data_IF_731199813774
#
_entry.id   IF_731199813774
#
_cell.length_a   1.000
_cell.length_b   1.000
_cell.length_c   1.000
_cell.angle_alpha   90.00
_cell.angle_beta   90.00
_cell.angle_gamma   90.00
#
_symmetry.space_group_name_H-M   'P 1'
#
loop_
_entity.id
_entity.type
_entity.pdbx_description
1 polymer ?
#
# COMPACT_ATOMS: atom_id res chain seq x y z
N UNK A 1 -58.92 -16.81 -41.86
CA UNK A 1 -57.20 -17.24 -41.84
C UNK A 1 -56.36 -15.66 -41.74
N UNK A 2 -56.04 -15.73 -40.91
CA UNK A 2 -55.15 -14.26 -40.71
C UNK A 2 -54.13 -14.94 -39.95
N UNK A 3 -52.89 -14.62 -40.47
CA UNK A 3 -51.32 -14.89 -40.07
C UNK A 3 -51.12 -13.81 -38.85
N UNK A 4 -51.40 -13.99 -37.79
CA UNK A 4 -50.43 -12.62 -36.98
C UNK A 4 -48.83 -12.78 -36.78
N UNK A 5 -48.15 -12.24 -37.44
CA UNK A 5 -46.54 -12.55 -37.66
C UNK A 5 -45.94 -11.72 -35.93
N UNK A 6 -45.65 -12.80 -34.96
CA UNK A 6 -45.03 -11.79 -34.17
C UNK A 6 -43.48 -11.23 -34.15
N UNK A 7 -42.81 -10.61 -34.36
CA UNK A 7 -41.65 -10.52 -34.39
C UNK A 7 -41.18 -10.40 -33.01
N UNK A 8 -40.08 -11.50 -32.67
CA UNK A 8 -39.42 -11.48 -31.31
C UNK A 8 -38.21 -10.41 -31.50
N UNK A 9 -38.05 -9.37 -30.25
CA UNK A 9 -36.77 -8.97 -30.23
C UNK A 9 -36.07 -9.23 -29.92
N UNK A 10 -34.95 -9.58 -29.90
CA UNK A 10 -33.92 -9.70 -29.49
C UNK A 10 -32.77 -8.54 -28.81
N UNK A 11 -33.05 -8.48 -27.55
CA UNK A 11 -32.03 -7.74 -27.14
C UNK A 11 -30.76 -7.95 -26.55
N UNK A 12 -29.83 -7.64 -27.57
CA UNK A 12 -28.56 -8.01 -27.73
C UNK A 12 -28.27 -7.19 -25.71
N UNK A 13 -27.86 -8.03 -24.66
CA UNK A 13 -27.35 -6.99 -23.65
C UNK A 13 -25.60 -7.06 -24.07
N UNK A 14 -25.49 -5.48 -24.79
CA UNK A 14 -23.78 -5.39 -23.97
C UNK A 14 -23.26 -5.53 -23.03
N UNK A 15 -22.43 -6.84 -22.80
CA UNK A 15 -21.66 -6.55 -21.86
C UNK A 15 -20.53 -5.68 -21.34
N UNK A 16 -20.61 -4.62 -21.01
CA UNK A 16 -19.12 -3.87 -21.02
C UNK A 16 -18.18 -4.53 -20.32
N UNK A 17 -17.48 -5.02 -21.47
CA UNK A 17 -16.41 -5.13 -20.51
C UNK A 17 -15.05 -3.94 -20.49
N UNK A 18 -15.18 -3.65 -18.25
CA UNK A 18 -14.32 -3.27 -17.96
C UNK A 18 -12.97 -3.99 -18.31
N UNK A 19 -11.95 -3.13 -18.69
CA UNK A 19 -10.93 -3.26 -18.74
C UNK A 19 -10.20 -3.53 -17.40
N UNK A 20 -9.98 -4.45 -16.91
CA UNK A 20 -9.29 -4.14 -15.51
C UNK A 20 -8.12 -2.91 -15.49
N UNK A 21 -8.34 -2.35 -14.42
CA UNK A 21 -7.59 -1.08 -14.56
C UNK A 21 -6.27 -1.74 -14.06
N UNK A 22 -4.93 -1.41 -14.69
CA UNK A 22 -3.43 -1.37 -14.02
C UNK A 22 -2.92 0.00 -14.04
N UNK A 23 -2.35 0.02 -12.56
CA UNK A 23 -1.11 0.98 -12.30
C UNK A 23 -0.01 0.51 -11.67
N UNK A 24 0.84 1.04 -12.77
CA UNK A 24 2.55 0.54 -12.47
C UNK A 24 3.00 1.92 -11.70
N UNK A 25 3.72 1.76 -10.42
CA UNK A 25 4.41 2.57 -10.11
C UNK A 25 5.71 2.87 -10.05
N UNK A 26 6.69 3.72 -9.89
CA UNK A 26 7.74 3.47 -8.89
C UNK A 26 7.63 4.53 -8.48
N UNK A 27 8.57 4.42 -7.55
CA UNK A 27 9.45 5.45 -5.99
C UNK A 27 9.54 6.82 -7.29
N UNK A 28 9.45 7.92 -6.14
CA UNK A 28 9.27 9.29 -6.60
C UNK A 28 11.41 9.59 -6.52
N UNK A 29 12.03 8.86 -5.76
CA UNK A 29 13.39 9.10 -5.63
C UNK A 29 13.83 10.49 -4.91
N UNK A 30 14.96 10.61 -4.18
CA UNK A 30 15.23 11.66 -4.01
C UNK A 30 14.65 12.50 -2.05
N UNK A 31 13.75 11.26 -2.10
CA UNK A 31 13.39 11.08 -0.53
C UNK A 31 11.76 11.90 -0.70
N UNK A 32 11.14 11.75 -1.87
CA UNK A 32 9.76 12.55 -2.10
C UNK A 32 8.88 11.83 -1.51
N UNK A 33 7.90 12.60 -1.20
CA UNK A 33 6.57 11.67 -0.64
C UNK A 33 5.65 10.88 -1.78
N UNK A 34 5.97 10.26 -1.74
CA UNK A 34 4.95 9.11 -2.68
C UNK A 34 3.93 8.60 -2.42
N UNK A 35 2.99 9.43 -1.09
CA UNK A 35 1.83 8.61 -0.10
C UNK A 35 0.87 9.19 -1.13
N UNK A 36 1.38 10.30 -1.97
CA UNK A 36 0.10 10.56 -2.74
C UNK A 36 -0.04 10.29 -4.04
N UNK A 37 0.78 9.56 -4.86
CA UNK A 37 0.65 8.94 -6.27
C UNK A 37 0.18 7.27 -5.65
N UNK A 38 0.42 6.80 -3.96
CA UNK A 38 -0.31 5.48 -4.32
C UNK A 38 -1.62 5.51 -3.92
N UNK A 39 -1.95 6.62 -3.17
CA UNK A 39 -3.26 6.86 -3.04
C UNK A 39 -4.13 6.71 -4.12
N UNK A 40 -3.43 7.73 -4.80
CA UNK A 40 -4.48 7.93 -6.44
C UNK A 40 -4.37 6.32 -7.19
N UNK A 41 -3.46 5.62 -7.09
CA UNK A 41 -3.35 4.16 -7.98
C UNK A 41 -4.51 3.50 -6.67
N UNK A 42 -4.03 3.72 -5.81
CA UNK A 42 -5.60 3.01 -5.16
C UNK A 42 -6.79 3.09 -5.63
N UNK A 43 -7.20 4.53 -5.62
CA UNK A 43 -8.57 5.13 -5.91
C UNK A 43 -9.01 4.58 -7.47
N UNK A 44 -8.04 4.86 -8.10
CA UNK A 44 -7.97 4.14 -9.58
C UNK A 44 -8.60 2.26 -10.47
N UNK A 45 -7.08 1.94 -9.26
CA UNK A 45 -6.80 0.25 -9.89
C UNK A 45 -7.47 -0.34 -8.48
N UNK A 46 -7.21 0.01 -7.57
CA UNK A 46 -8.12 -0.75 -6.11
C UNK A 46 -9.76 -1.10 -6.08
N UNK A 47 -10.08 -1.49 -7.61
CA UNK A 47 -11.20 -2.01 -7.50
C UNK A 47 -11.29 -3.05 -9.32
N UNK A 48 -11.50 -4.36 -9.08
CA UNK A 48 -11.70 -4.69 -10.46
C UNK A 48 -9.94 -4.82 -11.03
N UNK A 49 -8.92 -4.50 -10.29
CA UNK A 49 -7.74 -3.84 -11.15
C UNK A 49 -6.68 -4.66 -10.44
N UNK A 50 -5.54 -3.88 -10.86
CA UNK A 50 -4.33 -4.11 -10.34
C UNK A 50 -3.12 -3.10 -10.23
N UNK A 51 -2.42 -3.26 -8.84
CA UNK A 51 -1.47 -1.92 -8.65
C UNK A 51 -0.13 -2.75 -8.60
N UNK A 52 1.02 -2.30 -9.62
CA UNK A 52 2.41 -2.90 -9.52
C UNK A 52 3.54 -1.76 -9.10
N UNK A 53 3.79 -2.04 -7.72
CA UNK A 53 5.17 -1.15 -7.00
C UNK A 53 6.48 -1.82 -7.37
N UNK A 54 6.72 -1.15 -8.61
CA UNK A 54 8.15 -1.07 -8.65
C UNK A 54 9.28 -1.63 -7.01
N UNK A 55 10.41 -1.67 -7.73
CA UNK A 55 11.50 -1.90 -6.91
C UNK A 55 11.95 -0.52 -6.54
N UNK A 56 12.39 -0.20 -5.15
CA UNK A 56 12.76 0.69 -4.49
C UNK A 56 11.95 1.32 -3.17
N UNK A 57 12.87 2.09 -2.84
CA UNK A 57 12.29 3.08 -1.04
C UNK A 57 10.66 4.00 -1.90
N UNK A 58 9.70 3.39 -1.33
CA UNK A 58 8.38 4.70 -1.40
C UNK A 58 8.77 5.01 0.05
N UNK A 59 8.64 6.54 0.47
CA UNK A 59 9.01 7.32 1.55
C UNK A 59 7.42 7.50 1.46
N UNK A 60 6.58 7.27 2.72
CA UNK A 60 5.64 7.60 3.41
C UNK A 60 5.96 8.31 4.42
N UNK A 61 5.25 9.90 4.45
CA UNK A 61 5.21 10.90 5.11
C UNK A 61 4.20 10.82 5.95
N UNK A 62 2.74 10.33 5.14
CA UNK A 62 1.57 10.72 6.16
C UNK A 62 0.70 9.07 6.20
N UNK A 63 -0.38 8.86 7.11
CA UNK A 63 -1.42 8.13 7.11
C UNK A 63 -1.79 7.70 6.07
N UNK A 64 -1.78 6.48 5.34
CA UNK A 64 -2.97 6.10 4.29
C UNK A 64 -3.70 4.97 4.63
N UNK A 65 -4.76 4.80 3.63
CA UNK A 65 -5.72 3.65 3.61
C UNK A 65 -5.55 2.94 2.26
N UNK A 66 -5.95 1.49 2.00
CA UNK A 66 -6.09 1.25 0.92
C UNK A 66 -7.41 0.40 0.79
N UNK A 67 -8.14 0.78 -0.13
CA UNK A 67 -9.38 -0.02 0.21
C UNK A 67 -9.59 -0.65 -1.17
N UNK A 68 -9.58 -1.96 -1.09
CA UNK A 68 -8.89 -3.08 -1.93
C UNK A 68 -10.38 -3.86 -2.60
N UNK A 69 -10.89 -4.06 -3.58
CA UNK A 69 -11.75 -4.89 -3.98
C UNK A 69 -11.67 -5.72 -5.14
N UNK A 70 -11.59 -6.94 -5.07
CA UNK A 70 -11.10 -8.29 -6.34
C UNK A 70 -10.07 -7.11 -6.92
N UNK A 71 -8.79 -7.15 -6.40
CA UNK A 71 -7.62 -6.34 -6.72
C UNK A 71 -6.47 -6.74 -6.29
N UNK A 72 -5.28 -7.13 -7.12
CA UNK A 72 -4.33 -7.18 -6.40
C UNK A 72 -2.73 -6.14 -6.62
N UNK A 73 -2.65 -6.22 -5.34
CA UNK A 73 -1.26 -5.15 -5.07
C UNK A 73 -0.13 -5.91 -5.25
N UNK A 74 0.94 -5.95 -6.84
CA UNK A 74 2.45 -6.62 -6.57
C UNK A 74 3.38 -5.85 -5.78
N UNK A 75 3.67 -5.75 -4.53
CA UNK A 75 4.53 -4.81 -3.75
C UNK A 75 5.94 -5.02 -4.05
N UNK A 76 6.79 -4.87 -4.77
CA UNK A 76 8.24 -5.20 -5.02
C UNK A 76 8.71 -4.22 -4.21
N UNK A 77 8.50 -2.96 -4.26
CA UNK A 77 9.29 -1.80 -2.89
C UNK A 77 9.05 -1.84 -1.81
N UNK A 78 9.97 -1.18 -1.19
CA UNK A 78 9.31 -1.19 0.27
C UNK A 78 8.98 0.14 0.58
N UNK A 79 7.33 -0.05 1.14
CA UNK A 79 6.52 1.10 2.04
C UNK A 79 7.68 1.66 3.17
N UNK A 80 8.62 2.64 2.97
CA UNK A 80 9.24 3.25 3.34
C UNK A 80 8.38 4.06 4.70
N UNK A 81 8.64 4.39 6.00
CA UNK A 81 7.14 4.79 6.78
C UNK A 81 8.43 5.97 7.64
N UNK A 82 8.08 7.10 7.14
CA UNK A 82 9.13 8.02 7.76
C UNK A 82 9.77 8.24 9.25
N UNK A 83 10.13 8.38 10.03
CA UNK A 83 10.57 8.00 11.49
C UNK A 83 10.22 9.67 12.29
N UNK A 84 9.20 10.23 11.55
CA UNK A 84 8.50 12.18 11.86
C UNK A 84 8.41 11.10 13.48
N UNK A 85 8.42 10.81 14.82
CA UNK A 85 8.06 10.90 15.64
C UNK A 85 6.80 11.96 16.10
N UNK A 86 7.51 13.19 16.02
CA UNK A 86 6.34 14.20 16.72
C UNK A 86 4.81 14.65 15.91
N UNK A 87 5.08 13.68 14.48
CA UNK A 87 4.40 14.15 13.74
C UNK A 87 2.83 12.71 14.09
N UNK A 88 3.63 11.31 14.29
CA UNK A 88 3.13 10.52 14.49
C UNK A 88 2.32 10.04 15.76
N UNK A 89 2.92 10.91 16.54
CA UNK A 89 2.16 11.13 18.28
C UNK A 89 1.01 11.72 17.99
N UNK A 90 0.58 12.77 16.98
CA UNK A 90 -0.43 12.92 17.04
C UNK A 90 -1.57 12.09 16.38
N UNK A 91 -2.86 12.80 17.51
CA UNK A 91 -3.85 11.49 17.08
C UNK A 91 -4.44 11.88 15.69
N UNK A 92 -4.56 12.93 14.83
CA UNK A 92 -5.02 13.05 13.65
C UNK A 92 -4.28 12.32 12.71
N UNK A 93 -2.83 12.16 12.78
CA UNK A 93 -1.66 11.61 11.99
C UNK A 93 -1.69 10.17 12.10
N UNK A 94 -2.84 9.33 12.69
CA UNK A 94 -2.56 8.39 13.09
C UNK A 94 -4.16 7.63 13.04
N UNK A 95 -4.36 6.03 13.03
CA UNK A 95 -5.77 5.38 12.57
C UNK A 95 -5.46 4.60 14.33
N UNK A 96 -6.70 5.23 15.56
CA UNK A 96 -6.85 4.60 16.48
C UNK A 96 -7.44 3.00 16.03
N UNK A 97 -7.09 1.72 16.13
CA UNK A 97 -7.69 0.97 15.84
C UNK A 97 -7.86 -0.22 16.52
N UNK A 98 -7.05 0.35 17.93
CA UNK A 98 -7.15 -0.92 19.11
C UNK A 98 -7.66 0.35 20.37
N UNK A 99 -8.66 0.45 20.37
CA UNK A 99 -9.19 0.89 21.45
C UNK A 99 -9.35 0.15 22.76
N UNK A 100 -8.51 -1.49 23.00
CA UNK A 100 -7.89 -1.63 24.34
C UNK A 100 -6.39 -1.81 24.16
N UNK A 101 -5.71 -0.68 24.73
CA UNK A 101 -3.89 -0.47 24.89
C UNK A 101 -3.80 0.38 24.08
N UNK A 102 -4.54 1.55 23.59
CA UNK A 102 -4.39 2.66 22.81
C UNK A 102 -3.36 2.40 21.97
N UNK A 103 -3.65 1.57 21.12
CA UNK A 103 -2.55 1.22 19.79
C UNK A 103 -3.38 2.28 18.75
N UNK A 104 -2.13 2.89 17.74
CA UNK A 104 -2.55 3.59 16.89
C UNK A 104 -1.71 2.53 15.82
N UNK A 105 -2.73 2.60 14.55
CA UNK A 105 -1.84 2.39 12.91
C UNK A 105 -1.34 3.18 12.25
N UNK A 106 -0.64 3.39 11.37
CA UNK A 106 -0.08 4.78 10.41
C UNK A 106 -0.64 3.96 9.31
N UNK A 107 -1.19 2.75 9.15
CA UNK A 107 -1.22 1.95 7.20
C UNK A 107 -2.27 0.88 7.60
N UNK A 108 -3.80 1.43 6.56
CA UNK A 108 -4.71 0.39 7.20
C UNK A 108 -5.19 0.18 5.89
N UNK A 109 -5.36 -1.75 5.95
CA UNK A 109 -5.73 -2.07 4.28
C UNK A 109 -6.94 -2.46 4.73
N UNK A 110 -8.14 -2.40 4.33
CA UNK A 110 -9.35 -2.92 4.28
C UNK A 110 -10.41 -3.31 2.76
N UNK A 111 -11.65 -4.04 2.61
CA UNK A 111 -12.23 -4.19 1.67
C UNK A 111 -12.58 -6.05 1.53
N UNK A 112 -12.45 -6.45 -0.02
CA UNK A 112 -12.51 -7.52 0.20
C UNK A 112 -12.04 -8.48 -1.49
N UNK A 113 -11.95 -9.77 -1.35
CA UNK A 113 -11.42 -10.34 -2.01
C UNK A 113 -10.02 -9.94 -3.07
N UNK A 114 -8.84 -9.37 -2.01
CA UNK A 114 -7.83 -8.63 -2.71
C UNK A 114 -6.58 -9.67 -2.10
N UNK A 115 -5.75 -9.58 -2.95
CA UNK A 115 -4.00 -10.13 -2.37
C UNK A 115 -3.27 -9.42 -2.92
N UNK A 116 -2.55 -8.90 -1.74
CA UNK A 116 -1.01 -7.87 -1.65
C UNK A 116 -0.12 -9.09 -1.45
N UNK A 117 0.56 -8.86 -2.66
CA UNK A 117 2.01 -9.74 -2.07
C UNK A 117 3.38 -9.20 -2.63
N UNK A 118 4.02 -9.37 -1.49
CA UNK A 118 5.20 -8.38 -1.05
C UNK A 118 6.65 -9.00 -2.30
N UNK A 119 6.08 -10.13 -2.62
CA UNK A 119 7.43 -10.13 -4.09
C UNK A 119 8.56 -10.41 -3.00
N UNK A 120 8.99 -11.48 -2.39
CA UNK A 120 10.33 -11.83 -1.73
C UNK A 120 10.82 -12.03 -2.45
N UNK A 121 11.72 -11.27 -3.61
CA UNK A 121 12.55 -11.46 -4.70
C UNK A 121 13.60 -11.15 -4.03
N UNK A 122 14.98 -12.22 -3.31
CA UNK A 122 15.95 -11.90 -2.97
C UNK A 122 16.61 -11.85 -3.90
N UNK A 123 17.76 -11.11 -3.66
CA UNK A 123 19.00 -10.81 -4.68
C UNK A 123 18.97 -10.09 -5.87
N UNK A 124 18.33 -9.00 -5.70
CA UNK A 124 18.29 -8.35 -7.14
C UNK A 124 19.60 -7.87 -8.08
N UNK A 125 20.32 -8.24 -9.01
CA UNK A 125 21.68 -8.03 -9.31
C UNK A 125 21.87 -6.88 -9.62
N UNK A 126 21.97 -5.92 -8.96
CA UNK A 126 22.85 -4.47 -9.08
C UNK A 126 24.03 -4.50 -9.92
N UNK A 127 24.13 -4.76 -11.64
CA UNK A 127 25.34 -4.45 -12.25
C UNK A 127 25.77 -3.08 -12.05
N UNK A 128 26.56 -3.08 -11.19
CA UNK A 128 27.72 -1.87 -11.03
C UNK A 128 28.39 -2.51 -12.20
N UNK A 129 29.14 -1.15 -12.82
CA UNK A 129 30.22 -0.96 -12.93
C UNK A 129 31.79 -1.62 -12.54
N UNK A 130 32.61 -2.64 -13.10
CA UNK A 130 33.36 -3.72 -12.75
C UNK A 130 34.46 -2.74 -11.77
N UNK A 131 34.18 -3.01 -10.54
CA UNK A 131 35.41 -2.19 -9.34
C UNK A 131 34.92 -1.80 -8.20
N UNK A 132 33.63 -1.38 -7.94
CA UNK A 132 32.89 -1.48 -6.37
C UNK A 132 32.86 -3.10 -5.79
N UNK A 133 33.19 -2.58 -4.62
CA UNK A 133 32.43 -3.97 -3.62
C UNK A 133 30.88 -3.85 -4.14
N UNK A 134 30.39 -4.97 -4.36
CA UNK A 134 28.82 -5.37 -4.71
C UNK A 134 27.91 -5.23 -3.03
N UNK A 135 27.41 -4.06 -3.32
CA UNK A 135 26.47 -3.80 -2.00
C UNK A 135 25.38 -4.88 -2.88
N UNK A 136 25.40 -5.84 -1.66
CA UNK A 136 23.61 -6.65 -1.90
C UNK A 136 22.86 -6.05 -1.42
N UNK A 137 21.74 -5.12 -2.60
CA UNK A 137 20.61 -4.46 -2.69
C UNK A 137 19.72 -5.45 -2.38
N UNK A 138 19.23 -5.31 -1.21
CA UNK A 138 18.14 -6.66 -1.46
C UNK A 138 16.95 -5.65 -1.14
N UNK A 139 16.23 -5.66 -2.24
CA UNK A 139 15.31 -4.69 -2.80
C UNK A 139 13.72 -5.88 -2.21
N UNK A 140 13.85 -6.06 -0.60
CA UNK A 140 12.52 -6.59 -0.62
C UNK A 140 11.38 -5.95 -0.73
N UNK A 141 10.38 -6.54 -1.65
CA UNK A 141 8.94 -6.07 -1.18
C UNK A 141 8.51 -6.39 0.38
N UNK A 142 8.40 -5.27 0.42
CA UNK A 142 7.33 -5.05 2.16
C UNK A 142 6.98 -3.49 2.66
N UNK A 143 7.20 -4.01 4.10
CA UNK A 143 6.98 -2.27 4.84
C UNK A 143 7.77 -2.19 5.87
N UNK A 144 8.88 -1.19 5.94
CA UNK A 144 9.68 -0.40 7.01
C UNK A 144 9.30 0.29 7.25
N UNK A 145 8.72 -0.07 8.65
CA UNK A 145 8.06 0.84 10.11
C UNK A 145 9.47 1.56 10.69
N UNK A 146 10.28 1.46 10.26
CA UNK A 146 11.05 2.66 10.85
C UNK A 146 11.47 1.80 12.53
N UNK A 147 11.48 0.79 13.20
CA UNK A 147 11.26 0.80 14.45
C UNK A 147 12.42 0.58 15.74
N UNK A 148 13.37 1.08 15.32
CA UNK A 148 14.88 1.20 15.92
C UNK A 148 14.32 2.72 16.05
N UNK A 149 14.57 4.39 15.84
CA UNK A 149 13.85 4.95 16.21
C UNK A 149 12.97 5.51 17.13
N UNK A 150 11.51 4.66 17.19
CA UNK A 150 10.59 4.35 18.32
C UNK A 150 11.20 3.66 19.10
N UNK A 151 12.21 2.85 18.72
CA UNK A 151 12.94 1.65 20.36
C UNK A 151 13.41 2.77 21.49
N UNK A 152 14.58 3.82 20.28
CA UNK A 152 15.39 4.84 21.09
C UNK A 152 14.69 5.91 21.98
N UNK A 153 13.71 6.52 21.30
CA UNK A 153 13.14 7.48 21.85
C UNK A 153 11.86 7.21 22.81
N UNK A 154 11.32 5.87 23.16
CA UNK A 154 10.76 5.37 24.51
C UNK A 154 11.59 4.94 25.32
N UNK A 155 13.12 4.86 25.34
CA UNK A 155 14.15 4.67 26.65
C UNK A 155 14.17 6.06 27.17
N UNK A 156 13.67 7.14 26.76
CA UNK A 156 13.82 8.42 27.73
C UNK A 156 12.82 9.20 27.92
N UNK A 157 11.58 9.09 27.09
CA UNK A 157 10.37 9.54 27.27
C UNK A 157 9.18 8.54 27.48
N UNK A 158 8.48 8.83 28.97
CA UNK A 158 7.30 7.42 29.40
C UNK A 158 6.84 7.60 28.06
N UNK A 159 5.72 6.22 27.74
CA UNK A 159 4.30 6.10 26.88
C UNK A 159 3.14 7.12 27.63
N UNK A 160 3.11 7.91 27.08
CA UNK A 160 1.52 8.54 27.88
C UNK A 160 0.70 7.53 26.30
N UNK A 161 -0.29 7.35 27.64
CA UNK A 161 -1.74 6.33 26.69
C UNK A 161 -2.37 7.18 25.65
N UNK A 162 -1.88 6.20 24.33
CA UNK A 162 -2.78 6.91 23.24
C UNK A 162 -2.19 6.70 22.09
N UNK A 163 -1.24 6.99 22.23
CA UNK A 163 0.17 6.84 21.25
C UNK A 163 1.60 6.18 21.07
N UNK A 164 1.55 4.94 21.44
CA UNK A 164 2.61 4.17 21.58
C UNK A 164 3.39 4.12 20.50
N UNK A 165 4.26 2.66 20.58
CA UNK A 165 4.80 2.66 19.24
C UNK A 165 3.75 2.30 18.22
N UNK A 166 3.84 2.98 17.12
CA UNK A 166 2.50 2.70 15.98
C UNK A 166 2.99 1.44 15.65
N UNK A 167 1.60 0.74 15.52
CA UNK A 167 1.69 -0.77 14.45
C UNK A 167 1.69 -0.60 13.15
N UNK A 168 2.66 -0.81 12.33
CA UNK A 168 3.07 -0.60 11.33
C UNK A 168 2.05 -1.12 10.15
N UNK A 169 1.05 -1.74 10.53
CA UNK A 169 0.08 -2.27 9.73
C UNK A 169 -0.89 -2.81 10.33
N UNK A 170 -2.25 -2.25 9.89
CA UNK A 170 -3.31 -3.25 10.66
C UNK A 170 -4.49 -2.86 9.57
N UNK A 171 -5.08 -4.37 9.19
CA UNK A 171 -6.09 -4.90 8.43
C UNK A 171 -7.52 -5.30 9.12
N UNK A 172 -8.32 -5.17 8.07
CA UNK A 172 -9.80 -5.70 8.65
C UNK A 172 -10.50 -6.28 7.02
N UNK A 173 -11.68 -7.13 7.80
CA UNK A 173 -12.54 -7.42 6.91
C UNK A 173 -14.18 -7.25 7.04
#
# INVERSE_FOLDING_TARGET
>A
MKLSYSVAAIFLTLGRSVFAADCVLNPLGDGQDDTSQILAAIDVCGTDGSITLNEGDFNITRKMTWNLTRSTVDLYGTLNFAPDIDYWLQENSTYRVVFIQSQASWFVVTGRHFVIDAHNQGESPVTRPEGQDAEIDFCLGGINGNGQPWWEYFTTVPRQDGDGRPLALWWFK
#
